data_IF_641351235757
#
_entry.id   IF_641351235757
#
_cell.length_a   1.000
_cell.length_b   1.000
_cell.length_c   1.000
_cell.angle_alpha   90.00
_cell.angle_beta   90.00
_cell.angle_gamma   90.00
#
_symmetry.space_group_name_H-M   'P 1'
#
loop_
_entity.id
_entity.type
_entity.pdbx_description
1 polymer ?
#
# COMPACT_ATOMS: atom_id res chain seq x y z
N UNK A 1 -5.39 10.43 -10.25
CA UNK A 1 -6.56 9.83 -9.69
C UNK A 1 -6.37 8.92 -10.15
N UNK A 2 -6.32 7.58 -9.46
CA UNK A 2 -6.35 5.93 -9.83
C UNK A 2 -7.76 5.35 -9.28
N UNK A 3 -8.58 4.54 -9.86
CA UNK A 3 -9.56 3.83 -8.99
C UNK A 3 -9.18 2.50 -8.76
N UNK A 4 -8.94 1.94 -7.58
CA UNK A 4 -8.15 1.03 -7.33
C UNK A 4 -9.52 -0.06 -6.80
N UNK A 5 -9.74 -1.28 -8.04
CA UNK A 5 -10.89 -2.27 -7.15
C UNK A 5 -10.45 -3.46 -6.52
N UNK A 6 -10.36 -3.99 -5.50
CA UNK A 6 -9.50 -4.61 -4.62
C UNK A 6 -10.35 -5.61 -4.27
N UNK A 7 -9.57 -7.02 -4.06
CA UNK A 7 -10.21 -8.02 -2.66
C UNK A 7 -9.06 -8.69 -1.88
N UNK A 8 -9.07 -9.07 -0.85
CA UNK A 8 -8.44 -9.38 0.14
C UNK A 8 -8.63 -10.93 0.57
N UNK A 9 -7.68 -11.36 1.15
CA UNK A 9 -7.60 -12.73 1.74
C UNK A 9 -6.39 -13.00 2.55
N UNK A 10 -6.31 -14.03 3.88
CA UNK A 10 -4.87 -14.45 4.06
C UNK A 10 -4.47 -16.08 3.73
N UNK A 11 -3.05 -15.95 3.64
CA UNK A 11 -2.81 -17.51 3.59
C UNK A 11 -1.43 -18.13 4.47
N UNK A 12 -1.30 -19.52 4.96
CA UNK A 12 -1.19 -19.60 6.02
C UNK A 12 0.46 -20.36 5.29
N UNK A 13 1.70 -20.06 5.92
CA UNK A 13 3.00 -19.88 5.52
C UNK A 13 3.43 -21.43 4.97
N UNK A 14 2.89 -22.76 5.44
CA UNK A 14 3.35 -23.54 5.18
C UNK A 14 2.25 -24.16 3.52
N UNK A 15 1.27 -23.09 3.38
CA UNK A 15 0.54 -23.33 2.27
C UNK A 15 1.26 -22.31 0.78
N UNK A 16 2.05 -21.49 1.11
CA UNK A 16 2.74 -20.71 0.66
C UNK A 16 3.12 -20.65 -1.15
N UNK A 17 4.01 -22.06 -1.37
CA UNK A 17 4.73 -22.51 -1.75
C UNK A 17 3.97 -22.64 -2.90
N UNK A 18 3.03 -23.42 -2.70
CA UNK A 18 1.84 -24.42 -3.49
C UNK A 18 1.00 -23.51 -3.93
N UNK A 19 0.78 -22.33 -3.07
CA UNK A 19 -0.41 -21.13 -3.68
C UNK A 19 0.12 -20.35 -5.13
N UNK A 20 1.99 -20.10 -4.94
CA UNK A 20 2.66 -19.25 -5.84
C UNK A 20 3.04 -20.13 -6.81
N UNK A 21 3.30 -21.47 -7.14
CA UNK A 21 3.32 -22.72 -7.99
C UNK A 21 2.03 -22.49 -8.77
N UNK A 22 0.69 -22.47 -8.14
CA UNK A 22 -0.42 -22.84 -8.65
C UNK A 22 -0.71 -21.46 -9.13
N UNK A 23 -0.62 -20.18 -8.52
CA UNK A 23 -0.98 -19.09 -9.46
C UNK A 23 -0.09 -18.95 -10.46
N UNK A 24 1.05 -18.73 -10.67
CA UNK A 24 1.74 -18.52 -11.64
C UNK A 24 1.47 -19.60 -12.73
N UNK A 25 1.18 -21.00 -12.45
CA UNK A 25 0.67 -22.13 -13.67
C UNK A 25 -0.65 -21.38 -14.02
N UNK A 26 -1.63 -20.79 -13.27
CA UNK A 26 -2.93 -20.48 -13.56
C UNK A 26 -2.47 -18.61 -14.57
N UNK A 27 -2.15 -18.06 -13.97
CA UNK A 27 -1.79 -17.03 -14.49
C UNK A 27 -0.94 -17.04 -15.87
N UNK A 28 -0.04 -17.65 -16.05
CA UNK A 28 1.19 -18.09 -16.77
C UNK A 28 2.17 -17.15 -16.82
N UNK A 29 2.40 -16.22 -16.03
CA UNK A 29 3.50 -15.42 -15.19
C UNK A 29 3.87 -16.20 -14.27
N UNK A 30 5.78 -15.71 -14.16
CA UNK A 30 6.39 -15.71 -12.88
C UNK A 30 6.00 -15.17 -11.94
N UNK A 31 6.09 -15.77 -10.55
CA UNK A 31 6.12 -14.27 -9.72
C UNK A 31 7.29 -13.78 -9.35
N UNK A 32 7.38 -13.02 -9.19
CA UNK A 32 8.11 -11.91 -8.53
C UNK A 32 8.24 -11.07 -7.38
N UNK A 33 9.71 -11.19 -6.64
CA UNK A 33 9.71 -11.16 -5.52
C UNK A 33 9.60 -9.49 -5.03
N UNK A 34 9.23 -8.88 -4.39
CA UNK A 34 9.39 -7.65 -3.77
C UNK A 34 9.88 -7.40 -2.56
N UNK A 35 10.21 -6.17 -2.62
CA UNK A 35 10.18 -5.18 -0.75
C UNK A 35 10.32 -4.02 -0.76
N UNK A 36 9.46 -3.52 -0.36
CA UNK A 36 9.29 -2.16 -0.43
C UNK A 36 8.92 -1.69 1.05
N UNK A 37 9.80 -0.12 1.48
CA UNK A 37 9.67 0.44 2.67
C UNK A 37 8.36 1.53 2.37
N UNK A 38 7.80 1.57 3.37
CA UNK A 38 6.62 2.55 3.83
C UNK A 38 6.40 3.75 4.73
N UNK A 39 6.67 4.60 4.59
CA UNK A 39 6.95 5.78 5.37
C UNK A 39 5.41 6.54 5.63
N UNK A 40 4.61 7.03 7.04
CA UNK A 40 3.32 7.23 6.76
C UNK A 40 3.68 8.29 8.20
N UNK A 41 3.09 9.07 7.28
CA UNK A 41 3.48 11.12 7.59
C UNK A 41 1.99 11.29 8.33
N UNK A 42 1.90 11.61 9.39
CA UNK A 42 0.32 12.75 10.29
C UNK A 42 0.95 14.24 10.17
N UNK A 43 0.04 15.18 9.60
CA UNK A 43 0.12 16.15 9.35
C UNK A 43 0.06 16.55 11.10
N UNK A 44 0.90 17.84 11.17
CA UNK A 44 1.16 18.52 12.65
C UNK A 44 -0.14 19.62 12.51
N UNK A 45 -0.92 19.15 14.04
CA UNK A 45 -1.85 20.07 14.32
C UNK A 45 -1.44 21.99 13.62
N UNK A 46 -1.66 21.90 12.90
CA UNK A 46 -2.13 23.80 12.55
C UNK A 46 -3.09 24.22 14.42
N UNK A 47 -2.21 24.72 14.91
CA UNK A 47 -2.27 25.80 15.93
C UNK A 47 -3.82 26.88 15.62
N UNK A 48 -4.79 26.54 15.73
CA UNK A 48 -6.49 26.88 14.98
C UNK A 48 -6.34 28.64 14.51
N UNK A 49 -5.06 29.35 14.25
CA UNK A 49 -5.43 30.80 13.50
C UNK A 49 -5.26 30.72 12.35
N UNK A 50 -4.79 29.12 11.48
CA UNK A 50 -5.28 28.91 9.80
C UNK A 50 -6.21 28.58 9.32
N UNK A 51 -7.31 28.27 10.40
CA UNK A 51 -8.61 27.65 9.45
C UNK A 51 -9.19 28.16 9.12
N UNK A 52 -9.05 29.58 9.50
CA UNK A 52 -10.51 30.44 8.94
C UNK A 52 -10.16 31.14 7.46
N UNK A 53 -9.51 30.61 6.58
CA UNK A 53 -9.31 31.39 5.40
C UNK A 53 -10.02 30.50 4.25
N UNK A 54 -10.69 29.34 4.69
CA UNK A 54 -10.91 28.35 3.62
C UNK A 54 -12.63 28.13 3.68
N UNK A 55 -13.88 28.99 4.36
CA UNK A 55 -14.39 28.39 4.86
C UNK A 55 -15.89 28.27 3.70
N UNK A 56 -15.68 27.35 3.04
CA UNK A 56 -16.31 27.27 1.90
C UNK A 56 -16.84 25.61 1.42
N UNK A 57 -15.72 25.12 2.15
CA UNK A 57 -16.09 23.39 2.04
C UNK A 57 -16.53 22.57 3.04
N UNK A 58 -17.96 21.67 2.79
CA UNK A 58 -18.45 20.61 4.17
C UNK A 58 -17.28 20.18 4.93
N UNK A 59 -17.75 20.02 6.26
CA UNK A 59 -17.05 19.52 7.66
C UNK A 59 -16.44 18.08 7.29
N UNK A 60 -16.59 17.58 5.73
CA UNK A 60 -16.27 15.78 5.43
C UNK A 60 -14.78 16.33 4.70
N UNK A 61 -14.75 17.32 4.18
CA UNK A 61 -13.61 17.95 3.39
C UNK A 61 -12.20 17.90 4.59
N UNK A 62 -12.79 18.57 5.79
CA UNK A 62 -11.53 18.74 7.00
C UNK A 62 -11.51 17.92 7.51
N UNK A 63 -11.12 16.61 7.14
CA UNK A 63 -10.33 15.46 7.98
C UNK A 63 -9.26 15.29 7.64
N UNK A 64 -8.23 15.75 8.21
CA UNK A 64 -6.45 15.61 7.79
C UNK A 64 -6.62 13.77 7.81
N UNK A 65 -5.32 14.03 6.73
CA UNK A 65 -5.41 12.56 6.10
C UNK A 65 -4.03 12.19 6.42
N UNK A 66 -3.22 10.84 6.27
CA UNK A 66 -2.27 10.31 6.60
C UNK A 66 -1.50 10.28 5.06
N UNK A 67 -0.52 11.09 4.95
CA UNK A 67 0.27 10.43 3.96
C UNK A 67 1.34 9.13 3.80
N UNK A 68 1.52 8.40 2.92
CA UNK A 68 2.30 7.47 2.64
C UNK A 68 3.52 7.50 1.85
N UNK A 69 4.45 7.90 1.72
CA UNK A 69 5.40 7.74 1.24
C UNK A 69 5.98 6.25 0.96
N UNK A 70 6.16 5.44 0.01
CA UNK A 70 6.59 4.49 -0.49
C UNK A 70 7.95 4.20 -1.59
N UNK A 71 9.08 3.36 -1.13
CA UNK A 71 9.76 3.57 -2.54
C UNK A 71 10.81 1.64 -2.42
N UNK A 72 10.95 1.07 -3.56
CA UNK A 72 11.79 0.20 -3.43
C UNK A 72 12.90 0.02 -2.49
N UNK A 73 12.92 -1.26 -1.49
CA UNK A 73 13.90 -0.93 -0.17
C UNK A 73 15.27 -1.60 -1.73
N UNK A 74 15.64 -1.11 -1.48
CA UNK A 74 17.34 -1.26 -2.45
C UNK A 74 18.31 -2.72 -1.98
N UNK A 75 17.55 -3.34 -2.15
CA UNK A 75 18.16 -5.47 -1.73
C UNK A 75 19.28 -4.89 -2.35
N UNK A 76 20.73 -4.84 -2.06
CA UNK A 76 22.03 -4.73 -2.27
C UNK A 76 21.99 -6.44 -3.51
N UNK A 77 22.60 -6.20 -4.32
CA UNK A 77 22.94 -7.14 -5.61
C UNK A 77 22.98 -8.46 -4.68
N UNK A 78 21.75 -9.75 -5.06
CA UNK A 78 21.64 -11.01 -4.41
C UNK A 78 23.21 -11.56 -4.71
N UNK A 79 24.21 -11.25 -5.60
CA UNK A 79 25.61 -12.26 -5.62
C UNK A 79 26.81 -11.45 -4.56
N UNK A 80 26.63 -10.34 -3.79
CA UNK A 80 27.61 -10.18 -3.05
C UNK A 80 26.89 -10.76 -1.26
N UNK A 81 27.75 -11.73 -0.96
CA UNK A 81 27.83 -12.46 0.65
C UNK A 81 28.15 -11.33 1.72
N UNK A 82 27.70 -10.00 1.32
CA UNK A 82 27.30 -9.05 2.48
C UNK A 82 26.46 -8.73 2.62
N UNK A 83 25.21 -9.35 3.52
CA UNK A 83 24.36 -8.46 4.29
C UNK A 83 24.04 -7.12 4.84
N UNK A 84 24.81 -6.26 4.28
CA UNK A 84 24.67 -5.05 4.68
C UNK A 84 23.38 -4.32 4.26
N UNK A 85 22.16 -4.75 4.75
CA UNK A 85 21.09 -3.78 4.16
C UNK A 85 21.46 -2.41 4.72
N UNK A 86 20.88 -1.38 3.91
CA UNK A 86 21.64 -0.50 4.16
C UNK A 86 20.22 0.41 5.22
N UNK A 87 20.94 1.58 6.43
CA UNK A 87 20.13 1.64 7.23
C UNK A 87 19.61 2.32 7.07
N UNK A 88 17.73 2.57 7.61
CA UNK A 88 16.88 3.37 7.13
C UNK A 88 17.23 5.17 7.40
N UNK A 89 18.02 5.22 8.14
CA UNK A 89 18.48 7.04 8.24
C UNK A 89 19.46 6.97 7.08
N UNK A 90 19.73 6.37 6.80
CA UNK A 90 20.56 6.72 5.12
C UNK A 90 19.77 6.80 4.34
N UNK A 91 18.38 5.62 3.90
CA UNK A 91 17.49 5.96 2.69
C UNK A 91 16.73 7.04 3.16
N UNK A 92 16.16 7.76 4.14
CA UNK A 92 15.99 8.55 4.54
C UNK A 92 16.79 10.56 4.04
N UNK A 93 17.87 10.15 3.99
CA UNK A 93 18.81 10.77 3.59
C UNK A 93 19.50 11.16 2.22
N UNK A 94 19.20 9.92 1.63
CA UNK A 94 19.46 9.45 0.35
C UNK A 94 18.95 10.39 -0.99
N UNK A 95 19.73 11.15 -2.09
CA UNK A 95 19.16 12.34 -2.61
C UNK A 95 18.77 11.56 -3.85
N UNK A 96 18.84 10.87 -4.36
CA UNK A 96 18.68 9.79 -5.56
C UNK A 96 17.58 9.26 -5.75
N UNK A 97 16.98 8.67 -4.40
CA UNK A 97 15.65 7.64 -4.18
C UNK A 97 14.61 8.38 -4.76
N UNK A 98 14.01 7.81 -5.65
CA UNK A 98 12.83 8.19 -6.12
C UNK A 98 11.63 7.51 -5.07
N UNK A 99 10.51 8.58 -4.77
CA UNK A 99 9.98 8.06 -3.56
C UNK A 99 8.03 8.53 -4.17
N UNK A 100 7.39 7.49 -3.92
CA UNK A 100 5.61 7.43 -4.61
C UNK A 100 4.85 8.20 -3.44
N UNK A 101 4.47 9.35 -3.32
CA UNK A 101 3.71 9.40 -2.09
C UNK A 101 2.09 9.48 -2.69
N UNK A 102 1.62 8.59 -1.46
CA UNK A 102 0.26 8.37 -1.74
C UNK A 102 -0.52 8.97 -0.57
N UNK A 103 -1.71 8.56 -0.99
CA UNK A 103 -3.03 9.04 -0.37
C UNK A 103 -4.62 8.69 -0.69
N UNK A 104 -5.42 8.10 0.11
CA UNK A 104 -6.29 7.59 -0.53
C UNK A 104 -7.36 8.04 0.38
N UNK A 105 -8.53 8.13 -0.14
CA UNK A 105 -9.78 8.09 0.36
C UNK A 105 -10.42 6.92 0.78
N UNK A 106 -11.89 6.58 2.13
CA UNK A 106 -11.79 5.88 2.32
C UNK A 106 -12.67 5.19 1.45
N UNK A 107 -12.57 3.79 0.87
CA UNK A 107 -13.49 3.04 -0.08
C UNK A 107 -14.75 3.41 0.28
N UNK A 108 -15.92 3.71 -1.10
CA UNK A 108 -16.34 4.18 -1.76
C UNK A 108 -17.63 3.64 -0.42
N UNK A 109 -18.64 4.29 -0.08
CA UNK A 109 -19.56 3.74 0.32
C UNK A 109 -20.71 3.29 -0.53
N UNK A 110 -21.41 1.52 0.35
CA UNK A 110 -22.42 1.02 -0.21
C UNK A 110 -23.20 -0.09 0.69
N UNK A 111 -24.33 -0.50 0.09
CA UNK A 111 -25.28 -1.55 1.46
C UNK A 111 -24.23 -3.11 0.43
N UNK A 112 -24.39 -3.63 1.93
CA UNK A 112 -24.16 -5.09 1.57
C UNK A 112 -23.97 -5.30 0.35
N UNK A 113 -24.29 -5.61 -0.78
CA UNK A 113 -23.99 -6.20 -1.94
C UNK A 113 -22.55 -5.60 -3.00
N UNK A 114 -21.96 -5.12 -2.63
CA UNK A 114 -20.40 -4.84 -2.91
C UNK A 114 -19.67 -6.28 -3.45
N UNK A 115 -19.37 -6.22 -4.95
CA UNK A 115 -18.98 -7.57 -4.93
C UNK A 115 -17.28 -7.37 -4.72
N UNK A 116 -16.60 -6.11 -4.94
CA UNK A 116 -15.09 -5.75 -4.60
C UNK A 116 -15.39 -4.22 -4.08
N UNK A 117 -14.13 -3.93 -3.40
CA UNK A 117 -14.02 -2.98 -2.77
C UNK A 117 -13.31 -2.24 -3.76
N UNK A 118 -13.34 -0.63 -3.67
CA UNK A 118 -13.33 0.47 -4.58
C UNK A 118 -12.85 1.80 -4.16
N UNK A 119 -11.62 2.39 -4.52
CA UNK A 119 -10.84 3.21 -3.46
C UNK A 119 -10.89 3.91 -4.28
N UNK A 120 -10.26 5.02 -4.30
CA UNK A 120 -9.84 6.20 -4.88
C UNK A 120 -8.10 6.81 -4.60
N UNK A 121 -7.22 6.35 -5.13
CA UNK A 121 -5.75 6.50 -5.03
C UNK A 121 -5.31 7.96 -5.43
N UNK A 122 -4.78 8.96 -4.91
CA UNK A 122 -3.83 10.19 -5.36
C UNK A 122 -2.39 9.37 -5.52
N UNK A 123 -1.73 9.48 -6.15
CA UNK A 123 -0.30 9.15 -6.06
C UNK A 123 0.42 10.55 -7.17
N UNK A 124 1.71 10.73 -6.35
CA UNK A 124 2.82 11.91 -6.92
C UNK A 124 4.11 11.05 -6.78
N UNK A 125 5.04 11.55 -7.98
CA UNK A 125 6.36 10.83 -7.86
C UNK A 125 7.48 12.15 -7.41
N UNK A 126 7.75 11.54 -5.76
CA UNK A 126 9.08 12.95 -5.27
C UNK A 126 10.30 12.53 -5.95
N UNK A 127 10.74 13.02 -7.03
CA UNK A 127 12.13 12.38 -7.39
C UNK A 127 13.37 13.32 -6.56
N UNK A 128 14.62 13.90 -7.27
CA UNK A 128 15.25 14.31 -6.37
C UNK A 128 15.41 14.99 -4.75
N UNK A 129 15.62 14.97 -3.78
CA UNK A 129 15.42 15.81 -2.55
C UNK A 129 16.92 16.61 -2.21
N UNK A 130 16.99 17.51 -2.16
CA UNK A 130 18.11 18.47 -1.77
C UNK A 130 18.76 18.08 -0.51
N UNK A 131 17.62 17.79 0.47
CA UNK A 131 17.54 17.72 2.11
C UNK A 131 17.59 16.55 2.87
N UNK A 132 16.69 15.21 1.57
CA UNK A 132 16.41 14.23 2.29
C UNK A 132 15.07 14.56 2.66
N UNK A 133 14.53 13.10 2.32
CA UNK A 133 12.49 13.01 2.17
C UNK A 133 11.87 13.14 3.73
N UNK A 134 12.50 12.98 4.91
CA UNK A 134 12.06 13.43 6.28
C UNK A 134 12.40 15.01 6.29
N UNK A 135 13.26 15.79 5.88
CA UNK A 135 13.43 17.14 6.34
C UNK A 135 11.95 17.47 4.85
N UNK A 136 11.99 17.38 3.89
CA UNK A 136 11.15 17.64 2.92
C UNK A 136 9.36 17.26 3.72
N UNK A 137 9.49 16.60 4.68
CA UNK A 137 7.97 16.18 4.38
C UNK A 137 7.68 16.75 5.89
N UNK A 138 9.11 17.20 6.84
CA UNK A 138 8.77 18.13 7.60
C UNK A 138 8.48 19.76 7.52
N UNK A 139 8.87 20.02 6.80
CA UNK A 139 8.64 21.39 5.88
C UNK A 139 7.79 21.91 5.49
N UNK A 140 6.95 20.67 4.97
CA UNK A 140 5.48 20.56 4.76
C UNK A 140 4.54 20.23 5.96
N UNK A 141 4.88 20.56 6.96
CA UNK A 141 4.01 20.20 7.81
C UNK A 141 3.63 19.09 8.55
N UNK A 142 4.52 17.50 8.59
CA UNK A 142 4.25 16.67 8.22
C UNK A 142 5.18 16.00 9.57
N UNK A 143 4.88 14.69 10.46
CA UNK A 143 5.59 14.19 11.18
C UNK A 143 5.64 13.05 10.55
N UNK A 144 6.69 11.71 11.00
CA UNK A 144 6.61 10.40 10.65
C UNK A 144 5.46 9.74 11.93
N UNK A 145 4.54 8.80 11.97
CA UNK A 145 3.96 8.11 12.39
C UNK A 145 4.51 7.20 12.91
N UNK A 146 4.60 5.90 11.54
CA UNK A 146 4.95 4.73 11.60
C UNK A 146 5.73 4.25 10.11
N UNK A 147 6.76 3.33 10.54
CA UNK A 147 7.12 2.99 8.91
C UNK A 147 6.77 1.19 9.75
N UNK A 148 7.30 1.25 7.67
CA UNK A 148 6.74 -0.61 8.05
C UNK A 148 7.36 -0.93 6.58
N UNK A 149 7.59 -2.43 6.38
CA UNK A 149 7.92 -2.76 5.47
C UNK A 149 7.30 -3.72 4.44
N UNK A 150 6.90 -3.72 3.23
CA UNK A 150 6.63 -4.91 3.24
C UNK A 150 7.14 -5.68 1.71
N UNK A 151 7.23 -7.25 2.10
CA UNK A 151 7.92 -8.47 1.94
C UNK A 151 6.97 -9.28 1.01
N UNK A 152 7.17 -9.69 -0.17
CA UNK A 152 6.53 -10.53 -0.68
C UNK A 152 6.58 -10.75 -2.18
N UNK A 153 5.38 -11.42 -2.98
CA UNK A 153 5.39 -11.91 -4.09
C UNK A 153 4.61 -11.01 -5.15
N UNK A 154 4.44 -10.50 -6.59
CA UNK A 154 3.70 -10.24 -7.12
C UNK A 154 3.32 -11.06 -8.34
N UNK A 155 2.26 -11.26 -8.70
CA UNK A 155 2.14 -11.88 -9.85
C UNK A 155 1.17 -11.20 -10.53
N UNK A 156 0.91 -10.92 -11.80
CA UNK A 156 0.60 -10.39 -12.54
C UNK A 156 0.03 -11.50 -13.81
N UNK A 157 -1.72 -11.19 -13.54
CA UNK A 157 -2.80 -11.84 -14.68
C UNK A 157 -2.89 -10.61 -15.86
N UNK A 158 -2.04 -11.65 -17.38
CA UNK A 158 -1.84 -10.08 -18.02
C UNK A 158 -3.80 -10.57 -18.60
N UNK A 159 -4.20 -11.26 -19.02
CA UNK A 159 -5.51 -11.67 -19.71
C UNK A 159 -6.58 -10.88 -18.66
N UNK A 160 -6.73 -10.77 -17.68
CA UNK A 160 -7.58 -9.96 -16.63
C UNK A 160 -7.14 -9.10 -16.38
N UNK A 161 -5.93 -8.41 -16.15
CA UNK A 161 -5.43 -7.02 -16.21
C UNK A 161 -5.34 -7.11 -14.92
N UNK A 162 -5.24 -8.18 -13.66
CA UNK A 162 -5.59 -8.26 -12.37
C UNK A 162 -3.69 -8.43 -11.85
N UNK A 163 -3.11 -7.83 -10.86
CA UNK A 163 -2.23 -7.66 -9.89
C UNK A 163 -2.43 -8.09 -8.53
N UNK A 164 -1.79 -9.55 -8.29
CA UNK A 164 -1.98 -10.46 -6.92
C UNK A 164 -0.40 -10.06 -6.15
N UNK A 165 -0.88 -9.44 -5.02
CA UNK A 165 0.01 -8.91 -4.28
C UNK A 165 0.25 -10.16 -3.13
N UNK A 166 1.15 -10.94 -2.32
CA UNK A 166 1.26 -12.08 -2.05
C UNK A 166 2.27 -11.31 -0.78
N UNK A 167 1.74 -10.79 0.37
CA UNK A 167 2.92 -10.12 1.54
C UNK A 167 2.82 -10.45 2.94
N UNK A 168 4.20 -10.17 3.56
CA UNK A 168 4.78 -9.91 4.93
C UNK A 168 4.52 -8.74 4.85
N UNK A 169 3.94 -7.36 6.35
CA UNK A 169 4.20 -6.81 7.15
C UNK A 169 5.20 -6.41 8.25
N UNK A 170 5.86 -5.88 8.05
CA UNK A 170 7.33 -5.97 9.18
C UNK A 170 6.69 -4.10 9.87
N UNK A 171 6.87 -4.51 10.60
CA UNK A 171 6.73 -2.85 11.68
C UNK A 171 8.63 -2.62 11.74
N UNK A 172 8.51 -1.50 11.77
CA UNK A 172 10.26 -0.70 11.92
C UNK A 172 9.97 -0.12 12.67
N UNK A 173 10.78 -0.11 14.16
CA UNK A 173 10.62 0.98 15.25
C UNK A 173 11.85 0.87 15.31
N UNK A 174 12.29 2.24 15.54
CA UNK A 174 13.44 2.84 15.50
C UNK A 174 13.72 3.46 17.07
N UNK A 175 14.64 2.89 17.38
CA UNK A 175 15.04 3.00 18.81
C UNK A 175 15.84 4.66 18.89
N UNK A 176 16.09 5.23 19.98
CA UNK A 176 16.78 6.43 20.17
C UNK A 176 18.91 6.31 19.61
N UNK A 177 18.68 4.76 20.28
CA UNK A 177 20.10 4.06 20.00
C UNK A 177 20.32 4.16 18.39
N UNK A 178 19.72 3.91 17.29
CA UNK A 178 20.11 4.33 16.20
C UNK A 178 19.84 2.53 15.40
N UNK A 179 19.04 1.46 16.74
CA UNK A 179 18.75 0.17 16.84
C UNK A 179 17.74 -0.20 15.99
N UNK A 180 17.23 -0.60 14.74
CA UNK A 180 15.82 -0.89 14.41
C UNK A 180 15.67 -2.14 14.78
N UNK A 181 14.57 -2.16 15.62
CA UNK A 181 13.61 -3.43 15.84
C UNK A 181 12.52 -3.82 14.78
N UNK A 182 12.71 -4.75 14.04
CA UNK A 182 11.66 -5.42 13.04
C UNK A 182 10.66 -6.30 13.97
N UNK A 183 9.46 -5.84 13.93
CA UNK A 183 8.12 -6.61 14.38
C UNK A 183 7.27 -6.79 12.88
N UNK A 184 7.79 -8.49 12.59
CA UNK A 184 6.58 -9.37 12.10
C UNK A 184 5.40 -8.75 12.93
N UNK A 185 4.08 -8.17 11.99
CA UNK A 185 2.77 -8.00 11.89
C UNK A 185 2.08 -8.94 11.96
N UNK A 186 2.54 -9.66 10.59
CA UNK A 186 1.68 -10.99 10.06
C UNK A 186 2.43 -12.70 10.40
N UNK A 187 2.51 -12.65 11.94
CA UNK A 187 2.88 -13.17 12.46
C UNK A 187 2.90 -15.18 11.73
N UNK A 188 1.68 -15.17 11.63
CA UNK A 188 0.80 -16.52 11.25
C UNK A 188 0.66 -16.71 9.54
N UNK A 189 1.21 -15.57 8.78
CA UNK A 189 1.06 -16.00 7.45
C UNK A 189 0.82 -15.10 6.45
N UNK A 190 1.04 -14.63 5.31
CA UNK A 190 0.91 -13.66 4.10
C UNK A 190 -0.36 -13.58 3.87
N UNK A 191 -0.56 -11.89 3.58
CA UNK A 191 -1.68 -11.37 2.82
C UNK A 191 -1.70 -11.36 1.95
N UNK A 192 -3.02 -11.64 1.08
CA UNK A 192 -3.08 -11.36 -0.34
C UNK A 192 -4.10 -10.49 -0.46
N UNK A 193 -3.22 -9.52 -1.25
CA UNK A 193 -4.18 -8.64 -1.99
C UNK A 193 -4.51 -8.69 -3.33
N UNK A 194 -5.32 -8.95 -4.40
CA UNK A 194 -5.84 -9.06 -5.77
C UNK A 194 -6.76 -7.42 -6.14
N UNK A 195 -5.74 -7.00 -6.89
CA UNK A 195 -6.33 -5.36 -7.10
C UNK A 195 -6.05 -5.15 -8.86
N UNK A 196 -6.80 -4.44 -9.66
CA UNK A 196 -6.77 -3.96 -10.76
C UNK A 196 -7.34 -2.50 -10.36
N UNK A 197 -6.05 -1.57 -11.20
CA UNK A 197 -6.25 -0.46 -11.35
C UNK A 197 -7.20 -0.09 -12.69
N UNK A 198 -7.51 1.48 -12.18
CA UNK A 198 -8.49 2.17 -12.90
C UNK A 198 -7.97 3.37 -13.27
N UNK A 199 -7.37 4.05 -14.43
CA UNK A 199 -6.94 5.40 -15.00
C UNK A 199 -8.31 6.48 -14.58
N UNK A 200 -9.58 6.17 -15.06
CA UNK A 200 -10.58 7.03 -14.87
C UNK A 200 -11.69 6.49 -14.15
N UNK A 201 -12.33 7.59 -12.99
CA UNK A 201 -13.39 6.89 -12.18
C UNK A 201 -14.65 7.16 -12.91
N UNK A 202 -14.83 8.02 -13.78
CA UNK A 202 -15.78 8.22 -14.76
C UNK A 202 -16.19 7.11 -15.60
N UNK A 203 -15.01 6.25 -16.24
CA UNK A 203 -15.20 5.22 -17.03
C UNK A 203 -15.94 3.72 -16.74
N UNK A 204 -17.38 3.83 -16.33
CA UNK A 204 -18.25 3.19 -15.91
C UNK A 204 -18.11 1.36 -16.30
N UNK A 205 -17.50 1.79 -17.62
CA UNK A 205 -17.14 0.30 -18.38
C UNK A 205 -15.91 -0.67 -17.89
N UNK A 206 -15.01 -0.13 -17.86
CA UNK A 206 -13.59 -0.14 -17.59
C UNK A 206 -13.92 -0.85 -15.90
N UNK A 207 -14.79 0.36 -15.51
CA UNK A 207 -14.90 -0.67 -13.69
C UNK A 207 -15.42 -1.61 -13.72
N UNK A 208 -16.75 -2.09 -14.49
CA UNK A 208 -17.81 -3.03 -14.74
C UNK A 208 -17.22 -4.44 -15.46
N UNK A 209 -15.98 -3.96 -16.02
CA UNK A 209 -15.04 -5.02 -17.02
C UNK A 209 -13.97 -5.66 -16.02
N UNK A 210 -13.45 -4.84 -14.68
CA UNK A 210 -12.30 -4.82 -14.16
C UNK A 210 -12.91 -5.94 -12.76
N UNK A 211 -14.31 -5.70 -12.22
CA UNK A 211 -15.23 -5.89 -11.13
C UNK A 211 -15.30 -7.40 -11.90
N UNK A 212 -15.74 -7.86 -12.99
CA UNK A 212 -16.26 -9.12 -13.66
C UNK A 212 -14.97 -10.18 -13.82
N UNK A 213 -13.90 -9.31 -14.01
CA UNK A 213 -13.06 -10.04 -13.84
C UNK A 213 -12.48 -10.19 -12.57
N UNK A 214 -12.32 -9.51 -11.98
CA UNK A 214 -12.17 -9.95 -9.99
C UNK A 214 -13.28 -11.37 -9.82
N UNK A 215 -14.23 -11.21 -10.04
CA UNK A 215 -15.09 -12.25 -9.80
C UNK A 215 -15.07 -13.27 -10.13
N UNK A 216 -14.76 -13.09 -11.78
CA UNK A 216 -14.00 -14.50 -12.25
C UNK A 216 -12.72 -14.97 -11.67
N UNK A 217 -11.95 -14.30 -11.09
CA UNK A 217 -11.03 -14.63 -10.39
C UNK A 217 -11.02 -15.29 -8.93
N UNK A 218 -11.70 -14.79 -8.14
CA UNK A 218 -12.26 -14.84 -6.78
C UNK A 218 -13.01 -16.61 -7.47
N UNK A 219 -13.71 -16.60 -8.22
CA UNK A 219 -14.42 -17.91 -8.57
C UNK A 219 -13.44 -19.10 -9.13
N UNK A 220 -12.33 -18.23 -9.70
CA UNK A 220 -11.07 -20.00 -10.23
C UNK A 220 -10.22 -19.76 -8.88
N UNK A 221 -10.04 -19.17 -7.78
CA UNK A 221 -9.37 -19.18 -6.91
C UNK A 221 -10.40 -19.50 -5.61
N UNK A 222 -11.51 -19.65 -6.01
CA UNK A 222 -12.08 -19.90 -4.74
C UNK A 222 -12.17 -21.91 -4.07
N UNK A 223 -11.07 -22.74 -4.21
CA UNK A 223 -10.94 -23.52 -3.89
C UNK A 223 -9.63 -23.91 -2.74
N UNK A 224 -8.60 -23.06 -3.59
CA UNK A 224 -7.53 -22.67 -2.89
C UNK A 224 -7.55 -21.32 -1.70
N UNK A 225 -8.30 -20.09 -2.13
CA UNK A 225 -8.31 -19.14 -0.97
C UNK A 225 -9.75 -18.14 -1.45
N UNK A 226 -10.49 -17.95 -0.01
CA UNK A 226 -11.46 -17.65 -0.05
C UNK A 226 -10.87 -15.56 -0.46
N UNK A 227 -11.14 -14.89 -1.22
CA UNK A 227 -10.95 -13.38 -1.54
C UNK A 227 -12.51 -12.76 -1.07
N UNK A 228 -11.98 -12.06 -0.06
CA UNK A 228 -13.07 -11.00 0.68
C UNK A 228 -12.49 -9.59 0.19
N UNK A 229 -14.16 -9.12 0.54
CA UNK A 229 -14.15 -7.48 0.51
C UNK A 229 -13.99 -6.97 1.85
N UNK A 230 -12.42 -6.39 2.03
CA UNK A 230 -11.91 -5.68 3.21
C UNK A 230 -13.13 -4.70 3.84
N UNK A 231 -13.46 -4.76 5.01
CA UNK A 231 -14.41 -3.29 5.85
C UNK A 231 -13.79 -2.07 5.70
N UNK A 232 -14.36 -1.17 5.20
CA UNK A 232 -14.42 0.13 5.07
C UNK A 232 -13.49 0.83 5.71
N UNK A 233 -13.78 0.54 7.06
CA UNK A 233 -13.27 1.25 8.12
C UNK A 233 -11.73 1.38 8.77
N UNK A 234 -11.36 0.25 7.85
CA UNK A 234 -10.01 -0.40 8.45
C UNK A 234 -8.70 0.25 7.14
N UNK A 235 -9.77 0.43 6.15
CA UNK A 235 -9.01 1.13 4.92
C UNK A 235 -9.20 2.92 5.18
N UNK A 236 -9.19 3.20 5.93
CA UNK A 236 -9.51 4.68 6.30
C UNK A 236 -8.20 5.59 6.84
N UNK A 237 -7.87 5.72 5.74
CA UNK A 237 -6.49 6.80 6.53
C UNK A 237 -6.41 8.04 6.95
N UNK A 238 -8.22 8.29 7.49
CA UNK A 238 -8.16 9.84 8.10
C UNK A 238 -7.40 9.58 9.94
N UNK A 239 -7.30 11.08 9.92
CA UNK A 239 -6.63 10.68 11.59
C UNK A 239 -8.19 10.50 12.51
N UNK A 240 -8.23 9.91 13.11
CA UNK A 240 -9.28 9.90 14.48
C UNK A 240 -8.33 10.49 15.44
N UNK A 241 -9.24 11.17 15.78
CA UNK A 241 -9.23 12.21 17.23
C UNK A 241 -9.19 10.66 18.43
N UNK A 242 -8.78 10.58 19.30
CA UNK A 242 -8.85 9.62 20.24
C UNK A 242 -8.82 10.07 21.71
#
# INVERSE_FOLDING_TARGET
MVQQLSLVSAIDEESLQVFLTTISSFTGTPHIAFENINLTYLPKELTDSSLNALETESESDKQQKRINLSTVWPNGDSDSTNTNSMPLATLLNEKTIGWTLSTCDIPLAGNNNKQVSSQAIYETTVGETESGIDTFMKDLGYGCDYVYKKKGHRVFHPAMMIICDIFKVISVMTSEENVSTEKDLTENGYMVKCYANIDQATDIESIKLATNNLIEFKKMLQKYLELQVPDRKVMDFSVKDY
#
